data_IF_899895206633
#
_entry.id   IF_899895206633
#
_cell.length_a   1.000
_cell.length_b   1.000
_cell.length_c   1.000
_cell.angle_alpha   90.00
_cell.angle_beta   90.00
_cell.angle_gamma   90.00
#
_symmetry.space_group_name_H-M   'P 1'
#
loop_
_entity.id
_entity.type
_entity.pdbx_description
1 polymer ?
#
# COMPACT_ATOMS: atom_id res chain seq x y z
N UNK A 1 12.10 -3.96 4.16
CA UNK A 1 12.51 -2.51 3.58
C UNK A 1 12.35 -2.39 2.33
N UNK A 2 11.49 -1.27 1.86
CA UNK A 2 11.29 -0.81 0.67
C UNK A 2 11.83 0.35 0.28
N UNK A 3 12.65 0.20 -0.83
CA UNK A 3 13.00 1.66 -1.35
C UNK A 3 12.03 2.10 -2.74
N UNK A 4 11.73 3.44 -2.18
CA UNK A 4 10.59 4.02 -3.08
C UNK A 4 11.15 4.98 -4.06
N UNK A 5 10.92 5.31 -5.33
CA UNK A 5 11.47 5.99 -6.35
C UNK A 5 10.20 6.91 -7.06
N UNK A 6 10.65 7.76 -7.75
CA UNK A 6 9.42 8.27 -8.93
C UNK A 6 8.76 6.87 -9.62
N UNK A 7 7.23 7.36 -9.37
CA UNK A 7 6.66 6.29 -10.22
C UNK A 7 6.25 5.29 -9.69
N UNK A 8 7.05 4.64 -8.07
CA UNK A 8 6.84 3.84 -8.18
C UNK A 8 5.05 3.61 -7.23
N UNK A 9 4.69 2.54 -7.08
CA UNK A 9 3.17 2.75 -6.75
C UNK A 9 2.82 0.65 -6.04
N UNK A 10 2.21 1.07 -5.26
CA UNK A 10 1.42 -0.56 -5.25
C UNK A 10 0.57 -1.12 -5.79
N UNK A 11 -0.67 0.02 -6.07
CA UNK A 11 -1.92 -0.53 -6.58
C UNK A 11 -2.55 -0.73 -4.90
N UNK A 12 -3.68 -0.10 -5.32
CA UNK A 12 -4.58 -0.61 -4.18
C UNK A 12 -4.94 -2.48 -3.79
N UNK A 13 -4.23 -2.52 -2.61
CA UNK A 13 -4.48 -3.73 -2.14
C UNK A 13 -4.96 -4.14 -0.22
N UNK A 14 -5.09 -5.49 -0.03
CA UNK A 14 -5.65 -6.03 1.35
C UNK A 14 -4.21 -6.88 1.51
N UNK A 15 -4.17 -6.82 3.10
CA UNK A 15 -3.17 -8.11 3.64
C UNK A 15 -3.44 -9.08 4.10
N UNK A 16 -4.74 -9.64 3.83
CA UNK A 16 -5.89 -10.53 3.62
C UNK A 16 -6.10 -10.92 5.64
N UNK A 17 -5.44 -11.54 6.02
CA UNK A 17 -6.08 -11.33 7.80
C UNK A 17 -4.93 -10.87 8.49
N UNK A 18 -3.79 -10.11 8.05
CA UNK A 18 -2.68 -9.16 8.46
C UNK A 18 -3.39 -7.47 8.84
N UNK A 19 -2.50 -7.46 9.53
CA UNK A 19 -2.50 -5.56 9.91
C UNK A 19 -1.05 -5.50 10.00
N UNK A 20 -0.78 -4.50 9.31
CA UNK A 20 -0.08 -3.89 8.86
C UNK A 20 0.82 -2.22 9.91
N UNK A 21 1.97 -2.58 10.01
CA UNK A 21 2.38 -1.07 10.80
C UNK A 21 3.99 -0.57 9.81
N UNK A 22 3.50 0.03 9.26
CA UNK A 22 4.86 1.06 8.23
C UNK A 22 5.40 2.10 8.47
N UNK A 23 6.57 1.88 8.96
CA UNK A 23 7.23 3.32 9.38
C UNK A 23 7.97 3.79 7.93
N UNK A 24 7.76 4.77 8.33
CA UNK A 24 8.59 5.81 6.69
C UNK A 24 10.51 6.39 7.47
N UNK A 25 10.96 5.99 6.98
CA UNK A 25 12.49 6.03 7.22
C UNK A 25 13.00 7.37 7.23
N UNK A 26 12.87 7.35 5.43
CA UNK A 26 13.04 8.79 4.71
C UNK A 26 12.43 9.24 3.72
N UNK A 27 12.46 10.37 3.28
CA UNK A 27 11.88 10.82 2.40
C UNK A 27 9.88 10.84 2.64
N UNK A 28 9.32 10.22 1.32
CA UNK A 28 7.98 10.55 2.01
C UNK A 28 6.93 9.95 1.00
N UNK A 29 5.88 9.24 1.65
CA UNK A 29 5.52 8.61 0.60
C UNK A 29 3.68 9.10 1.01
N UNK A 30 2.72 8.82 -0.36
CA UNK A 30 1.31 9.52 0.28
C UNK A 30 0.04 7.44 0.21
N UNK A 31 -0.27 7.43 0.95
CA UNK A 31 -1.46 6.63 1.07
C UNK A 31 -2.71 6.61 0.88
N UNK A 32 -3.31 6.33 0.20
CA UNK A 32 -4.80 6.06 -0.24
C UNK A 32 -5.95 4.56 0.58
N UNK A 33 -6.64 5.06 1.21
CA UNK A 33 -7.44 4.12 1.63
C UNK A 33 -9.34 4.56 0.65
N UNK A 34 -9.51 3.26 0.94
CA UNK A 34 -10.83 3.06 0.10
C UNK A 34 -11.87 3.40 1.21
N UNK A 35 -12.61 3.56 0.65
CA UNK A 35 -14.17 4.36 1.69
C UNK A 35 -15.19 3.64 1.19
N UNK A 36 -16.48 2.79 2.00
CA UNK A 36 -17.47 2.65 0.96
C UNK A 36 -18.22 4.20 0.82
N UNK A 37 -18.53 4.34 0.19
CA UNK A 37 -19.67 5.20 -0.28
C UNK A 37 -19.17 6.94 -0.46
N UNK A 38 -17.86 6.72 -0.58
CA UNK A 38 -16.83 8.29 -0.42
C UNK A 38 -15.84 7.89 -1.65
N UNK A 39 -14.84 9.31 -1.48
CA UNK A 39 -13.54 9.39 -2.05
C UNK A 39 -12.53 8.95 -1.27
N UNK A 40 -11.44 7.94 -1.74
CA UNK A 40 -10.53 7.44 -0.75
C UNK A 40 -9.75 8.29 0.34
N UNK A 41 -9.87 8.22 1.22
CA UNK A 41 -9.02 8.87 2.39
C UNK A 41 -7.69 9.29 1.85
N UNK A 42 -7.03 10.14 1.58
CA UNK A 42 -5.55 10.33 1.59
C UNK A 42 -4.11 11.03 2.82
N UNK A 43 -3.76 10.30 2.75
CA UNK A 43 -2.83 11.18 3.68
C UNK A 43 -1.39 11.02 3.08
N UNK A 44 -0.47 12.09 3.61
CA UNK A 44 1.14 12.10 3.43
C UNK A 44 1.49 11.64 4.26
N UNK A 45 2.74 10.78 4.78
CA UNK A 45 3.66 10.41 5.41
C UNK A 45 5.17 10.91 4.90
N UNK A 46 5.63 11.30 6.36
CA UNK A 46 6.92 12.27 5.73
C UNK A 46 7.88 11.04 6.65
N UNK A 47 9.74 10.79 6.75
CA UNK A 47 10.86 10.63 7.41
C UNK A 47 10.18 10.51 8.75
N UNK A 48 10.50 9.66 9.85
CA UNK A 48 10.13 9.84 11.17
C UNK A 48 8.89 9.32 11.56
N UNK A 49 7.87 9.14 10.92
CA UNK A 49 6.62 8.95 10.93
C UNK A 49 6.29 7.33 10.71
N UNK A 50 5.09 6.83 11.65
CA UNK A 50 4.59 5.96 11.42
C UNK A 50 2.83 5.51 11.66
N UNK A 51 2.70 4.56 10.62
CA UNK A 51 1.22 4.67 10.47
C UNK A 51 0.94 3.12 9.91
N UNK A 52 -0.40 2.77 10.91
CA UNK A 52 -0.97 1.37 10.73
C UNK A 52 -2.05 1.07 9.75
N UNK A 53 -2.45 0.01 9.23
CA UNK A 53 -3.52 -0.49 8.34
C UNK A 53 -4.22 -1.17 9.34
N UNK A 54 -5.47 -1.53 9.52
CA UNK A 54 -6.08 -2.78 9.72
C UNK A 54 -6.01 -3.67 8.81
N UNK A 55 -6.36 -5.01 9.33
CA UNK A 55 -6.26 -5.92 8.43
C UNK A 55 -7.52 -5.76 6.95
N UNK A 56 -8.63 -5.14 7.81
CA UNK A 56 -9.47 -4.95 6.47
C UNK A 56 -9.35 -4.10 5.47
N UNK A 57 -8.85 -3.11 5.86
CA UNK A 57 -8.94 -1.74 4.83
C UNK A 57 -8.16 -2.15 3.34
N UNK A 58 -8.22 -1.86 2.46
CA UNK A 58 -8.22 -2.05 1.04
C UNK A 58 -7.58 -0.64 0.55
N UNK A 59 -5.94 0.10 0.57
CA UNK A 59 -4.91 0.83 0.91
C UNK A 59 -3.90 0.45 -0.65
N UNK A 60 -3.49 1.87 -0.91
CA UNK A 60 -2.22 1.82 -1.71
C UNK A 60 -1.40 2.94 -1.15
N UNK A 61 0.03 2.45 -1.27
CA UNK A 61 1.39 3.32 -1.20
C UNK A 61 1.81 3.93 -2.49
N UNK A 62 2.04 5.05 -2.70
CA UNK A 62 3.13 5.57 -3.70
C UNK A 62 3.78 6.44 -3.07
N UNK A 63 5.19 6.75 -4.12
CA UNK A 63 6.65 8.05 -3.75
C UNK A 63 5.45 8.71 -4.03
N UNK A 64 6.11 9.70 -3.27
CA UNK A 64 5.58 11.36 -2.91
C UNK A 64 6.81 12.51 -2.95
N UNK A 65 6.92 13.47 -3.09
CA UNK A 65 7.71 14.10 -2.92
C UNK A 65 8.92 14.05 -3.98
N UNK A 66 10.17 14.89 -3.84
CA UNK A 66 11.41 15.29 -5.42
C UNK A 66 12.56 13.78 -4.54
N UNK A 67 12.50 13.59 -3.21
CA UNK A 67 13.77 12.45 -3.11
C UNK A 67 13.27 10.87 -2.67
N UNK A 68 13.86 9.77 -3.08
CA UNK A 68 13.29 8.79 -2.76
C UNK A 68 13.13 8.42 -1.55
N UNK A 69 11.98 7.71 -1.18
CA UNK A 69 11.79 7.38 0.45
C UNK A 69 11.87 5.62 0.46
N UNK A 70 12.53 6.00 1.79
CA UNK A 70 12.63 4.00 2.39
C UNK A 70 11.62 4.11 3.78
N UNK A 71 10.94 2.79 3.65
CA UNK A 71 9.91 2.50 4.28
C UNK A 71 10.07 1.00 4.88
N UNK A 72 10.05 0.14 6.12
CA UNK A 72 9.97 -0.60 7.09
C UNK A 72 8.59 -1.14 6.97
N UNK A 73 8.24 -2.51 6.71
CA UNK A 73 6.63 -3.06 6.87
C UNK A 73 6.42 -3.95 8.12
N UNK A 74 5.78 -3.62 8.83
CA UNK A 74 5.64 -5.12 9.71
C UNK A 74 3.90 -5.42 9.99
N UNK A 75 4.12 -7.08 9.76
CA UNK A 75 2.42 -7.31 9.72
C UNK A 75 2.03 -8.44 10.70
N UNK A 76 1.51 -8.37 11.08
CA UNK A 76 0.89 -9.43 12.37
C UNK A 76 -0.57 -9.85 12.14
N UNK A 77 -0.66 -11.25 11.94
CA UNK A 77 -0.48 -12.25 11.77
C UNK A 77 0.80 -11.93 10.52
N UNK A 78 2.05 -12.66 10.55
CA UNK A 78 2.46 -12.78 9.50
C UNK A 78 2.14 -12.76 7.86
N UNK A 79 2.73 -12.12 7.21
CA UNK A 79 1.60 -11.94 5.77
C UNK A 79 2.17 -13.29 4.81
N UNK A 80 0.92 -13.72 4.59
CA UNK A 80 1.03 -14.79 3.78
C UNK A 80 0.79 -14.31 2.08
N UNK A 81 -0.44 -13.79 2.18
CA UNK A 81 -1.40 -13.47 1.29
C UNK A 81 -1.25 -12.14 1.18
N UNK A 82 -1.48 -11.21 0.35
CA UNK A 82 -1.90 -9.64 -0.37
C UNK A 82 -3.68 -10.25 -1.39
N UNK A 83 -4.42 -9.12 -1.50
CA UNK A 83 -5.30 -9.10 -2.29
C UNK A 83 -5.06 -7.75 -3.17
N UNK A 84 -5.27 -7.87 -4.42
CA UNK A 84 -4.73 -6.61 -5.28
C UNK A 84 -6.33 -6.29 -5.98
N UNK A 85 -6.47 -5.18 -6.54
CA UNK A 85 -7.83 -4.36 -6.17
C UNK A 85 -7.46 -3.70 -7.84
N UNK A 86 -8.34 -4.25 -8.46
CA UNK A 86 -8.44 -3.43 -9.88
C UNK A 86 -10.54 -3.08 -10.59
N UNK A 87 -10.23 -2.14 -11.07
CA UNK A 87 -11.86 -1.67 -11.89
C UNK A 87 -11.64 -2.34 -12.66
N UNK A 88 -12.48 -3.52 -13.26
CA UNK A 88 -13.21 -4.32 -14.03
C UNK A 88 -14.00 -3.71 -14.80
N UNK A 89 -14.72 -4.57 -16.05
CA UNK A 89 -15.72 -3.87 -16.78
C UNK A 89 -17.14 -3.59 -16.27
N UNK A 90 -17.93 -2.03 -16.80
CA UNK A 90 -18.69 -2.07 -15.87
C UNK A 90 -18.47 -1.50 -14.63
N UNK A 91 -17.43 -0.89 -14.05
CA UNK A 91 -17.09 -0.59 -12.60
C UNK A 91 -16.65 -1.26 -11.48
N UNK A 92 -16.68 -2.39 -11.96
CA UNK A 92 -16.81 -3.79 -10.63
C UNK A 92 -15.61 -3.83 -10.14
N UNK A 93 -15.49 -3.61 -8.81
CA UNK A 93 -13.80 -3.86 -7.99
C UNK A 93 -13.99 -5.30 -8.03
N UNK A 94 -12.53 -5.49 -8.38
CA UNK A 94 -11.90 -7.11 -8.60
C UNK A 94 -11.04 -7.20 -8.00
N UNK A 95 -10.63 -8.31 -7.81
CA UNK A 95 -9.33 -8.77 -6.61
C UNK A 95 -9.04 -10.73 -6.94
N UNK A 96 -7.76 -10.11 -6.62
CA UNK A 96 -7.13 -11.08 -6.79
C UNK A 96 -5.82 -11.63 -6.32
N UNK A 97 -6.06 -12.62 -5.43
CA UNK A 97 -4.97 -12.84 -4.34
C UNK A 97 -3.35 -13.16 -4.93
N UNK A 98 -2.48 -12.60 -4.13
CA UNK A 98 -1.03 -12.87 -4.76
C UNK A 98 -0.86 -13.20 -3.38
N UNK A 99 0.66 -13.17 -3.85
CA UNK A 99 1.73 -14.10 -2.74
C UNK A 99 2.76 -12.85 -1.68
N UNK A 100 3.29 -12.92 -0.81
CA UNK A 100 3.85 -12.47 -0.31
C UNK A 100 4.90 -11.19 -1.07
N UNK A 101 5.39 -11.74 -1.88
CA UNK A 101 6.35 -11.56 -2.59
C UNK A 101 6.14 -10.12 -3.44
N UNK A 102 4.87 -10.10 -3.88
CA UNK A 102 3.93 -8.83 -4.76
C UNK A 102 3.82 -7.73 -3.92
N UNK A 103 3.81 -8.05 -2.19
CA UNK A 103 3.25 -6.44 -1.61
C UNK A 103 4.76 -6.19 -1.10
N UNK A 104 5.96 -7.36 -0.96
CA UNK A 104 7.37 -6.47 -0.55
C UNK A 104 8.06 -5.75 -1.42
N UNK A 105 7.60 -5.92 -2.33
CA UNK A 105 8.05 -4.90 -3.87
C UNK A 105 7.46 -3.48 -4.24
N UNK A 106 8.50 -2.71 -3.88
CA UNK A 106 7.50 -1.24 -5.21
C UNK A 106 7.97 -1.27 -6.22
N UNK A 107 7.16 -1.23 -7.33
CA UNK A 107 7.42 -1.26 -8.85
C UNK A 107 6.18 -0.52 -9.37
N UNK A 108 7.03 0.03 -10.48
CA UNK A 108 5.86 0.89 -11.38
C UNK A 108 4.88 -0.70 -12.00
N UNK A 109 3.54 -0.24 -12.44
CA UNK A 109 2.34 -0.84 -13.02
C UNK A 109 2.07 -2.08 -11.98
N UNK A 110 2.50 -2.05 -10.47
CA UNK A 110 2.13 -3.45 -10.00
C UNK A 110 0.42 -3.11 -9.57
N UNK A 111 -0.20 -4.37 -9.78
CA UNK A 111 -1.37 -4.55 -9.78
C UNK A 111 -2.24 -5.99 -9.53
#
# INVERSE_FOLDING_TARGET
MICWTEDQDTGFHDHDESAAAIAVISGQVREECLRVGASPQVRTVRGGSTFTVPAVAIHRVLHSGDLPAVTIHAYSPPLTRTGAYRVGPGGVLQRESLTTEHELRASPGFS
#
